data_IF_352734330873
#
_entry.id   IF_352734330873
#
_cell.length_a   1.000
_cell.length_b   1.000
_cell.length_c   1.000
_cell.angle_alpha   90.00
_cell.angle_beta   90.00
_cell.angle_gamma   90.00
#
_symmetry.space_group_name_H-M   'P 1'
#
loop_
_entity.id
_entity.type
_entity.pdbx_description
1 polymer ?
#
# COMPACT_ATOMS: atom_id res chain seq x y z
N UNK A 1 -3.28 -17.52 -2.60
CA UNK A 1 -2.34 -18.62 -4.27
C UNK A 1 -1.25 -19.06 -3.18
N UNK A 2 -0.89 -20.92 -3.42
CA UNK A 2 -0.10 -20.71 -2.76
C UNK A 2 1.22 -20.34 -3.46
N UNK A 3 2.81 -21.20 -3.48
CA UNK A 3 4.05 -20.37 -4.06
C UNK A 3 4.13 -21.14 -5.42
N UNK A 4 3.71 -22.29 -5.43
CA UNK A 4 3.99 -23.28 -6.51
C UNK A 4 2.73 -22.99 -7.66
N UNK A 5 1.73 -22.19 -7.62
CA UNK A 5 0.64 -21.93 -8.17
C UNK A 5 1.40 -20.67 -9.20
N UNK A 6 2.07 -20.06 -7.93
CA UNK A 6 2.80 -18.45 -8.27
C UNK A 6 3.62 -18.70 -9.29
N UNK A 7 4.58 -19.48 -8.98
CA UNK A 7 5.55 -19.92 -9.67
C UNK A 7 5.47 -20.06 -11.12
N UNK A 8 4.36 -20.96 -11.14
CA UNK A 8 4.03 -21.33 -12.76
C UNK A 8 3.57 -20.13 -13.13
N UNK A 9 2.66 -19.25 -12.72
CA UNK A 9 1.67 -18.17 -13.24
C UNK A 9 3.52 -17.51 -13.78
N UNK A 10 4.72 -17.25 -13.03
CA UNK A 10 5.25 -16.28 -13.07
C UNK A 10 6.55 -16.45 -13.99
N UNK A 11 6.45 -17.99 -14.16
CA UNK A 11 7.48 -18.75 -15.42
C UNK A 11 7.34 -18.16 -16.50
N UNK A 12 6.03 -18.03 -17.02
CA UNK A 12 5.40 -17.73 -18.45
C UNK A 12 6.18 -16.43 -18.75
N UNK A 13 6.12 -15.15 -18.05
CA UNK A 13 6.78 -13.93 -18.23
C UNK A 13 8.08 -13.66 -17.79
N UNK A 14 8.36 -14.09 -16.78
CA UNK A 14 10.04 -13.75 -16.35
C UNK A 14 10.38 -15.67 -15.68
N UNK A 15 10.95 -16.36 -16.51
CA UNK A 15 11.05 -17.55 -16.44
C UNK A 15 12.67 -17.76 -15.44
N UNK A 16 13.29 -16.61 -15.26
CA UNK A 16 14.48 -16.40 -14.46
C UNK A 16 14.12 -15.98 -13.08
N UNK A 17 13.10 -15.38 -12.34
CA UNK A 17 12.27 -14.75 -11.61
C UNK A 17 12.06 -16.21 -10.51
N UNK A 18 11.96 -16.44 -9.13
CA UNK A 18 11.93 -17.49 -8.69
C UNK A 18 11.27 -16.84 -7.15
N UNK A 19 9.63 -17.49 -7.22
CA UNK A 19 9.45 -16.74 -5.49
C UNK A 19 10.30 -18.01 -4.40
N UNK A 20 10.70 -16.94 -3.37
CA UNK A 20 10.99 -17.33 -2.16
C UNK A 20 10.30 -17.85 -0.91
N UNK A 21 9.41 -16.63 -0.74
CA UNK A 21 8.45 -16.15 0.74
C UNK A 21 7.12 -15.28 -0.07
N UNK A 22 6.44 -15.24 0.69
CA UNK A 22 5.28 -14.67 0.58
C UNK A 22 5.68 -13.51 1.89
N UNK A 23 5.98 -12.28 0.90
CA UNK A 23 5.91 -10.85 2.42
C UNK A 23 4.14 -10.43 2.90
N UNK A 24 3.34 -10.41 1.98
CA UNK A 24 2.12 -9.95 2.67
C UNK A 24 0.88 -10.52 1.99
N UNK A 25 -0.16 -10.14 2.00
CA UNK A 25 -1.67 -10.41 1.82
C UNK A 25 -2.79 -9.80 2.54
N UNK A 26 -3.38 -9.39 1.62
CA UNK A 26 -4.60 -8.41 2.02
C UNK A 26 -6.00 -8.60 0.64
N UNK A 27 -6.62 -7.66 1.05
CA UNK A 27 -7.71 -7.24 0.30
C UNK A 27 -7.09 -6.84 -1.35
N UNK A 28 -6.02 -6.10 -1.43
CA UNK A 28 -5.52 -5.82 -2.58
C UNK A 28 -4.23 -6.66 -3.13
N UNK A 29 -4.35 -7.81 -3.05
CA UNK A 29 -3.54 -8.80 -3.44
C UNK A 29 -2.52 -9.90 -2.41
N UNK A 30 -2.07 -10.41 -2.96
CA UNK A 30 -0.59 -11.00 -2.07
C UNK A 30 0.80 -10.56 -2.75
N UNK A 31 1.51 -10.27 -1.99
CA UNK A 31 3.03 -9.96 -2.21
C UNK A 31 3.89 -10.72 -2.15
N UNK A 32 4.82 -11.01 -3.40
CA UNK A 32 5.81 -12.75 -3.04
C UNK A 32 7.44 -11.82 -2.94
N UNK A 33 8.19 -12.23 -2.04
CA UNK A 33 9.54 -11.96 -2.29
C UNK A 33 9.91 -13.00 -3.25
N UNK A 34 10.96 -12.51 -3.93
CA UNK A 34 11.36 -13.62 -5.18
C UNK A 34 12.48 -13.07 -5.55
N UNK A 35 13.33 -13.89 -5.92
CA UNK A 35 15.23 -14.04 -6.52
C UNK A 35 15.26 -14.34 -8.13
N UNK A 36 16.33 -13.62 -8.29
CA UNK A 36 16.62 -13.38 -9.68
C UNK A 36 18.21 -13.62 -9.52
N UNK A 37 19.22 -14.66 -10.31
CA UNK A 37 20.10 -15.10 -10.27
C UNK A 37 20.76 -14.86 -11.33
N UNK A 38 21.72 -13.62 -11.97
CA UNK A 38 22.15 -13.12 -12.82
C UNK A 38 23.16 -14.39 -13.60
N UNK A 39 22.68 -14.64 -14.49
CA UNK A 39 24.02 -16.04 -15.05
C UNK A 39 25.07 -15.89 -15.79
N UNK A 40 25.78 -14.57 -15.80
CA UNK A 40 27.16 -14.16 -16.22
C UNK A 40 27.60 -13.84 -14.79
N UNK A 41 27.17 -13.14 -14.00
CA UNK A 41 27.70 -12.56 -12.91
C UNK A 41 27.18 -13.45 -11.40
N UNK A 42 26.39 -14.18 -11.36
CA UNK A 42 26.23 -15.22 -10.57
C UNK A 42 25.50 -14.28 -9.22
N UNK A 43 25.05 -13.10 -9.69
CA UNK A 43 24.50 -12.61 -8.26
C UNK A 43 23.42 -12.44 -8.45
N UNK A 44 22.63 -12.78 -6.95
CA UNK A 44 21.03 -13.01 -6.83
C UNK A 44 20.59 -11.87 -6.37
N UNK A 45 19.72 -11.23 -7.10
CA UNK A 45 19.16 -9.66 -6.29
C UNK A 45 17.35 -10.33 -6.23
N UNK A 46 17.11 -9.68 -4.98
CA UNK A 46 15.82 -9.36 -4.36
C UNK A 46 14.81 -9.04 -5.44
N UNK A 47 13.82 -9.42 -5.64
CA UNK A 47 12.59 -8.22 -6.26
C UNK A 47 11.60 -8.74 -5.29
N UNK A 48 10.47 -7.66 -5.29
CA UNK A 48 9.09 -8.12 -4.79
C UNK A 48 8.31 -8.62 -5.66
N UNK A 49 7.18 -9.37 -5.97
CA UNK A 49 5.51 -9.28 -7.04
C UNK A 49 4.52 -9.24 -6.18
N UNK A 50 3.84 -8.28 -6.92
CA UNK A 50 2.12 -7.73 -6.23
C UNK A 50 2.16 -9.01 -7.51
N UNK A 51 0.79 -9.51 -6.87
CA UNK A 51 -0.02 -10.00 -7.56
C UNK A 51 -1.70 -9.72 -7.22
N UNK A 52 -1.95 -9.01 -7.76
CA UNK A 52 -3.63 -9.04 -8.26
C UNK A 52 -4.44 -10.17 -8.37
N UNK A 53 -5.76 -10.30 -7.91
CA UNK A 53 -6.35 -11.41 -8.74
C UNK A 53 -7.81 -9.94 -9.01
N UNK A 54 -8.43 -10.29 -10.34
CA UNK A 54 -9.66 -9.75 -10.81
C UNK A 54 -10.68 -11.21 -11.11
N UNK A 55 -11.35 -11.45 -10.05
CA UNK A 55 -12.42 -12.53 -10.28
C UNK A 55 -13.95 -11.89 -11.54
N UNK A 56 -14.57 -12.39 -12.08
CA UNK A 56 -15.17 -11.88 -12.56
C UNK A 56 -16.63 -13.25 -12.54
N UNK A 57 -17.21 -12.60 -11.92
CA UNK A 57 -19.05 -13.37 -11.72
C UNK A 57 -19.22 -14.17 -12.26
N UNK A 58 -20.60 -14.47 -12.34
CA UNK A 58 -21.94 -14.57 -13.19
C UNK A 58 -22.69 -13.31 -13.02
N UNK A 59 -22.42 -12.69 -12.02
CA UNK A 59 -23.09 -11.07 -11.75
C UNK A 59 -22.31 -10.37 -12.74
N UNK A 60 -21.30 -10.24 -12.85
CA UNK A 60 -20.55 -9.39 -13.91
C UNK A 60 -20.97 -10.24 -15.05
N UNK A 61 -21.36 -10.87 -15.49
CA UNK A 61 -21.29 -11.03 -17.11
C UNK A 61 -23.36 -10.94 -16.90
N UNK A 62 -24.07 -11.51 -16.11
CA UNK A 62 -25.62 -10.37 -16.37
C UNK A 62 -25.46 -9.30 -16.49
N UNK A 63 -24.66 -8.32 -16.10
CA UNK A 63 -24.90 -7.30 -16.08
C UNK A 63 -24.26 -6.52 -17.26
N UNK A 64 -23.29 -7.20 -17.92
CA UNK A 64 -22.87 -6.56 -19.50
C UNK A 64 -24.36 -6.48 -20.05
N UNK A 65 -24.60 -8.43 -20.12
CA UNK A 65 -25.45 -8.58 -20.72
C UNK A 65 -26.80 -7.75 -20.60
N UNK A 66 -26.98 -6.76 -19.81
CA UNK A 66 -28.06 -6.05 -19.41
C UNK A 66 -27.94 -4.69 -19.75
N UNK A 67 -26.80 -4.44 -19.99
CA UNK A 67 -26.25 -3.00 -20.66
C UNK A 67 -25.76 -3.04 -22.15
N UNK A 68 -25.86 -4.43 -22.18
CA UNK A 68 -25.42 -4.59 -24.46
C UNK A 68 -24.38 -4.90 -24.74
N UNK A 69 -23.62 -5.20 -23.73
CA UNK A 69 -22.15 -4.92 -23.60
C UNK A 69 -21.62 -6.37 -24.18
N UNK A 70 -21.13 -6.86 -24.72
CA UNK A 70 -20.36 -8.10 -25.18
C UNK A 70 -19.67 -8.38 -23.81
N UNK A 71 -19.09 -9.45 -23.31
CA UNK A 71 -18.48 -9.66 -21.81
C UNK A 71 -17.59 -9.67 -22.49
N UNK A 72 -16.17 -10.06 -23.67
CA UNK A 72 -15.46 -10.18 -24.18
C UNK A 72 -14.55 -8.44 -23.98
N UNK A 73 -15.98 -7.45 -24.17
CA UNK A 73 -15.69 -6.15 -24.78
C UNK A 73 -15.47 -5.84 -23.05
N UNK A 74 -16.44 -6.09 -21.94
CA UNK A 74 -16.20 -5.76 -20.63
C UNK A 74 -14.95 -6.12 -19.74
N UNK A 75 -14.90 -7.45 -20.37
CA UNK A 75 -13.76 -8.14 -19.39
C UNK A 75 -12.09 -7.39 -20.45
N UNK A 76 -12.46 -7.19 -21.48
CA UNK A 76 -11.35 -6.16 -21.88
C UNK A 76 -10.84 -4.67 -21.31
N UNK A 77 -12.38 -3.99 -21.23
CA UNK A 77 -12.33 -2.73 -20.42
C UNK A 77 -11.96 -2.78 -18.98
N UNK A 78 -12.00 -3.77 -18.29
CA UNK A 78 -11.78 -3.99 -16.72
C UNK A 78 -10.22 -3.93 -16.55
N UNK A 79 -9.00 -4.99 -17.81
CA UNK A 79 -8.32 -5.23 -17.82
C UNK A 79 -7.32 -4.02 -18.20
N UNK A 80 -7.80 -3.22 -19.55
CA UNK A 80 -7.03 -2.25 -19.57
C UNK A 80 -7.15 -0.68 -18.92
N UNK A 81 -8.35 -0.71 -17.98
CA UNK A 81 -8.19 0.38 -16.78
C UNK A 81 -7.58 -0.31 -15.93
N UNK A 82 -6.99 -1.53 -15.29
CA UNK A 82 -5.78 -1.75 -14.22
C UNK A 82 -4.65 -1.52 -14.77
N UNK A 83 -4.56 -1.67 -16.23
CA UNK A 83 -2.89 -1.33 -17.10
C UNK A 83 -2.79 0.09 -17.09
N UNK A 84 -3.70 0.68 -17.41
CA UNK A 84 -3.42 2.29 -17.56
C UNK A 84 -3.12 2.74 -16.02
N UNK A 85 -3.91 2.57 -15.01
CA UNK A 85 -3.47 2.81 -13.30
C UNK A 85 -2.35 2.25 -13.41
N UNK A 86 -1.28 0.95 -13.61
CA UNK A 86 -0.43 0.83 -13.43
C UNK A 86 1.05 1.89 -14.36
N UNK A 87 0.48 2.10 -15.40
CA UNK A 87 1.45 3.05 -16.35
C UNK A 87 1.16 4.17 -15.99
N UNK A 88 -0.05 5.27 -15.35
CA UNK A 88 0.08 6.32 -14.91
C UNK A 88 1.31 6.23 -13.56
N UNK A 89 1.48 5.03 -12.73
CA UNK A 89 2.23 4.97 -11.75
C UNK A 89 4.09 4.94 -12.06
N UNK A 90 3.93 4.04 -13.33
CA UNK A 90 5.29 3.65 -13.82
C UNK A 90 5.73 5.21 -14.56
N UNK A 91 4.85 5.90 -14.96
CA UNK A 91 5.12 7.76 -15.26
C UNK A 91 5.16 8.66 -14.43
N UNK A 92 5.23 8.40 -13.07
CA UNK A 92 5.69 9.37 -11.98
C UNK A 92 6.97 8.74 -11.32
N UNK A 93 7.89 9.65 -11.55
CA UNK A 93 9.14 10.05 -11.24
C UNK A 93 9.64 10.20 -10.09
N UNK A 94 9.89 9.68 -9.19
CA UNK A 94 10.51 10.71 -8.16
C UNK A 94 11.36 9.22 -7.24
N UNK A 95 12.24 9.82 -6.78
CA UNK A 95 13.10 8.83 -6.24
C UNK A 95 12.72 8.13 -4.63
N UNK A 96 11.59 8.77 -4.52
CA UNK A 96 10.45 8.12 -3.04
C UNK A 96 9.60 7.50 -2.85
N UNK A 97 9.33 7.11 -4.65
CA UNK A 97 8.15 6.00 -4.72
C UNK A 97 8.93 4.79 -5.25
N UNK A 98 7.93 3.88 -5.28
CA UNK A 98 8.31 2.21 -5.49
C UNK A 98 8.43 2.10 -7.05
N UNK A 99 9.86 1.85 -7.05
CA UNK A 99 10.09 1.40 -8.70
C UNK A 99 9.75 0.42 -9.05
N UNK A 100 8.69 0.29 -9.99
CA UNK A 100 8.23 -0.33 -10.84
C UNK A 100 9.06 -1.51 -11.67
N UNK A 101 9.28 -2.39 -11.71
CA UNK A 101 10.11 -3.11 -12.46
C UNK A 101 9.82 -3.47 -14.34
N UNK A 102 8.68 -4.10 -13.67
CA UNK A 102 7.90 -4.39 -14.99
C UNK A 102 6.48 -5.14 -14.61
N UNK A 103 5.52 -5.45 -15.61
CA UNK A 103 4.41 -5.83 -15.32
C UNK A 103 3.87 -6.62 -16.57
N UNK A 104 2.38 -7.33 -16.34
CA UNK A 104 1.79 -8.39 -16.78
C UNK A 104 0.44 -8.98 -16.51
N UNK A 105 -0.32 -8.73 -17.21
CA UNK A 105 -2.07 -9.36 -17.37
C UNK A 105 -2.09 -10.39 -17.50
N UNK A 106 -1.98 -11.75 -16.57
CA UNK A 106 -2.29 -13.12 -17.36
C UNK A 106 -3.60 -13.83 -17.21
N UNK A 107 -4.54 -13.75 -18.17
CA UNK A 107 -5.94 -14.52 -18.19
C UNK A 107 -5.99 -15.71 -18.46
N UNK A 108 -7.26 -16.37 -17.36
CA UNK A 108 -7.66 -17.30 -17.10
C UNK A 108 -8.26 -17.74 -19.07
N UNK A 109 -7.89 -18.96 -19.55
CA UNK A 109 -8.72 -19.33 -20.56
C UNK A 109 -10.37 -19.38 -20.81
N UNK A 110 -11.00 -19.28 -19.75
CA UNK A 110 -12.34 -19.00 -19.39
C UNK A 110 -13.05 -17.32 -19.49
N UNK A 111 -11.83 -16.38 -19.09
CA UNK A 111 -12.64 -15.49 -18.53
C UNK A 111 -12.82 -15.16 -17.65
N UNK A 112 -12.34 -16.36 -16.74
CA UNK A 112 -13.27 -16.55 -14.66
C UNK A 112 -12.33 -15.58 -14.20
N UNK A 113 -10.87 -14.97 -14.68
CA UNK A 113 -10.24 -14.45 -13.47
C UNK A 113 -8.90 -13.87 -14.66
N UNK A 114 -8.56 -13.10 -13.59
CA UNK A 114 -7.17 -11.61 -14.52
C UNK A 114 -6.39 -11.85 -13.42
N UNK A 115 -5.25 -12.03 -14.13
CA UNK A 115 -3.88 -11.85 -12.90
C UNK A 115 -3.32 -10.64 -13.14
N UNK A 116 -3.14 -9.73 -12.17
CA UNK A 116 -1.98 -8.85 -13.08
C UNK A 116 -0.86 -8.67 -12.16
N UNK A 117 0.10 -8.38 -12.33
CA UNK A 117 1.47 -9.31 -11.53
C UNK A 117 1.82 -7.97 -12.28
N UNK A 118 2.80 -7.22 -11.20
CA UNK A 118 3.88 -5.78 -10.89
C UNK A 118 5.13 -6.67 -9.99
N UNK A 119 6.10 -6.41 -10.56
CA UNK A 119 7.38 -6.63 -10.68
C UNK A 119 8.14 -5.06 -10.03
N UNK A 120 8.51 -5.16 -8.93
CA UNK A 120 9.32 -4.41 -8.05
C UNK A 120 9.98 -3.96 -7.11
N UNK A 121 11.03 -3.42 -7.02
CA UNK A 121 11.89 -3.33 -5.96
C UNK A 121 11.41 -4.21 -4.61
N UNK A 122 12.57 -5.19 -3.79
CA UNK A 122 11.71 -5.28 -2.44
C UNK A 122 12.09 -4.86 -1.55
N UNK A 123 11.55 -3.95 -0.63
CA UNK A 123 11.48 -3.43 0.33
C UNK A 123 11.46 -3.67 1.59
N UNK A 124 11.68 -3.41 2.70
CA UNK A 124 10.81 -3.34 4.03
C UNK A 124 9.68 -2.39 4.13
N UNK A 125 8.31 -3.10 4.94
CA UNK A 125 7.43 -2.17 5.12
C UNK A 125 7.71 -1.60 6.71
N UNK A 126 7.67 -0.51 7.03
CA UNK A 126 8.03 0.37 7.89
C UNK A 126 6.97 -0.34 9.19
N UNK A 127 6.01 -0.64 9.37
CA UNK A 127 5.37 -1.35 10.06
C UNK A 127 6.29 -2.69 11.33
N UNK A 128 7.38 -3.64 10.05
CA UNK A 128 7.81 -4.18 10.20
C UNK A 128 9.07 -3.77 10.90
N UNK A 129 9.66 -2.40 10.94
CA UNK A 129 10.63 -2.14 12.02
C UNK A 129 10.14 -1.88 12.81
N UNK A 130 8.96 -1.90 13.26
CA UNK A 130 8.73 -1.29 15.01
C UNK A 130 9.48 -2.14 15.77
N UNK A 131 9.48 -3.16 16.19
CA UNK A 131 10.50 -4.16 17.17
C UNK A 131 11.70 -3.25 17.28
N UNK A 132 12.28 -3.09 16.48
CA UNK A 132 13.80 -2.80 16.61
C UNK A 132 13.51 -1.15 16.97
N UNK A 133 12.53 -0.34 17.08
CA UNK A 133 12.03 1.17 17.26
C UNK A 133 11.09 1.29 18.25
N UNK A 134 11.09 0.85 19.07
CA UNK A 134 9.78 0.50 19.55
C UNK A 134 10.61 1.33 20.99
N UNK A 135 11.22 1.46 21.68
CA UNK A 135 12.34 1.67 22.81
C UNK A 135 12.99 2.58 22.52
N UNK A 136 12.75 3.73 21.11
CA UNK A 136 14.07 4.66 20.33
C UNK A 136 14.14 5.38 21.35
N UNK A 137 14.60 6.41 21.76
CA UNK A 137 14.55 7.89 22.64
C UNK A 137 13.89 8.29 21.82
N UNK A 138 13.22 9.95 22.73
CA UNK A 138 12.93 10.66 21.98
C UNK A 138 13.55 11.54 20.21
N UNK A 139 14.69 11.48 20.26
CA UNK A 139 15.52 12.10 19.41
C UNK A 139 15.98 11.03 18.41
N UNK A 140 15.97 9.74 18.72
CA UNK A 140 15.95 8.80 17.92
C UNK A 140 14.39 8.88 17.12
N UNK A 141 13.24 8.83 17.54
CA UNK A 141 12.03 8.75 16.94
C UNK A 141 11.97 10.10 16.37
N UNK A 142 12.01 11.32 16.69
CA UNK A 142 12.17 12.48 15.73
C UNK A 142 12.61 12.10 14.52
N UNK A 143 14.14 11.91 14.86
CA UNK A 143 15.18 11.55 13.52
C UNK A 143 14.77 10.75 12.35
N UNK A 144 13.77 9.40 12.81
CA UNK A 144 13.12 8.47 11.99
C UNK A 144 12.03 9.42 11.35
N UNK A 145 11.23 9.96 12.15
CA UNK A 145 9.94 10.62 11.34
C UNK A 145 10.34 11.94 10.62
N UNK A 146 11.39 12.22 11.45
CA UNK A 146 11.72 13.57 9.68
C UNK A 146 12.23 12.89 9.11
N UNK A 147 12.74 11.47 8.72
CA UNK A 147 13.47 11.15 7.19
C UNK A 147 12.57 11.11 6.89
N UNK A 148 11.30 10.06 7.11
CA UNK A 148 9.84 9.16 6.84
C UNK A 148 9.53 10.49 6.32
N UNK A 149 8.89 11.72 6.95
CA UNK A 149 8.34 12.93 6.35
C UNK A 149 8.80 13.51 5.33
N UNK A 150 10.53 13.82 5.31
CA UNK A 150 10.90 14.43 4.13
C UNK A 150 10.61 13.43 2.83
N UNK A 151 11.48 12.35 2.93
CA UNK A 151 11.48 11.41 1.53
C UNK A 151 9.49 10.97 1.03
N UNK A 152 8.91 10.71 2.27
CA UNK A 152 7.32 10.54 1.68
C UNK A 152 6.83 12.41 1.44
N UNK A 153 6.97 12.81 1.90
CA UNK A 153 6.46 14.55 1.35
C UNK A 153 7.06 14.71 -0.16
N UNK A 154 8.32 14.20 -0.57
CA UNK A 154 8.98 14.34 -1.77
C UNK A 154 8.04 13.74 -3.04
N UNK A 155 7.41 12.33 -2.44
CA UNK A 155 6.89 11.38 -3.49
C UNK A 155 5.54 12.10 -3.12
N UNK A 156 4.71 12.35 -2.33
CA UNK A 156 3.43 12.65 -2.44
C UNK A 156 3.39 14.12 -3.12
N UNK A 157 4.07 14.80 -3.20
CA UNK A 157 4.45 16.13 -4.13
C UNK A 157 4.54 15.71 -5.62
N UNK A 158 5.22 14.61 -5.92
CA UNK A 158 5.08 13.93 -7.22
C UNK A 158 3.97 13.49 -7.30
N UNK A 159 2.93 12.81 -7.03
CA UNK A 159 1.99 12.61 -7.46
C UNK A 159 0.38 13.47 -7.04
N UNK A 160 0.57 14.33 -5.91
CA UNK A 160 -0.44 15.31 -6.32
C UNK A 160 -0.29 17.02 -7.07
N UNK A 161 1.22 17.03 -8.07
CA UNK A 161 1.49 17.43 -8.96
C UNK A 161 0.59 16.85 -10.46
N UNK A 162 0.72 15.38 -10.44
CA UNK A 162 0.35 14.79 -11.12
C UNK A 162 -1.05 14.42 -10.81
N UNK A 163 -1.77 15.16 -10.20
CA UNK A 163 -3.34 14.96 -10.14
C UNK A 163 -3.63 13.73 -9.35
N UNK A 164 -2.80 12.72 -8.89
CA UNK A 164 -2.82 11.56 -8.42
C UNK A 164 -2.78 11.63 -6.58
N UNK A 165 -4.09 11.12 -5.78
CA UNK A 165 -4.10 10.58 -4.37
C UNK A 165 -3.58 9.33 -4.36
N UNK A 166 -3.28 9.39 -3.21
CA UNK A 166 -2.51 7.96 -2.82
C UNK A 166 -4.12 7.24 -2.16
N UNK A 167 -4.24 7.87 -0.96
CA UNK A 167 -5.36 7.41 -0.38
C UNK A 167 -5.58 6.23 0.87
N UNK A 168 -4.19 5.74 0.79
CA UNK A 168 -3.68 4.61 1.75
C UNK A 168 -2.42 5.00 2.37
N UNK A 169 -2.07 5.99 2.92
CA UNK A 169 -0.77 6.24 3.74
C UNK A 169 -1.26 5.44 4.92
N UNK A 170 -0.16 5.06 5.06
CA UNK A 170 -0.32 4.24 6.77
C UNK A 170 1.34 3.26 6.41
N UNK A 171 2.15 2.84 7.45
CA UNK A 171 2.98 2.28 7.94
C UNK A 171 3.18 0.81 6.97
N UNK A 172 2.46 0.20 6.65
CA UNK A 172 2.08 -0.96 5.46
C UNK A 172 2.28 -0.75 4.53
N UNK A 173 2.41 0.60 3.88
CA UNK A 173 2.33 1.24 2.26
C UNK A 173 3.72 2.28 2.27
N UNK A 174 4.66 2.52 3.02
CA UNK A 174 6.05 2.73 3.47
C UNK A 174 6.84 1.75 3.40
N UNK A 175 7.54 1.98 2.73
CA UNK A 175 8.15 1.00 2.57
C UNK A 175 10.24 1.62 2.58
N UNK A 176 10.64 0.61 3.60
CA UNK A 176 12.35 1.27 3.68
C UNK A 176 13.61 0.20 2.96
N UNK A 177 14.40 0.90 2.71
CA UNK A 177 15.38 -0.01 1.41
C UNK A 177 16.45 -0.35 2.75
N UNK A 178 17.65 -0.82 2.40
CA UNK A 178 18.22 -1.39 3.17
C UNK A 178 19.60 -0.34 3.61
N UNK A 179 19.46 1.17 2.82
CA UNK A 179 20.52 2.27 2.62
C UNK A 179 19.40 3.04 3.76
N UNK A 180 18.39 3.00 4.51
CA UNK A 180 17.38 3.74 5.16
C UNK A 180 16.77 4.85 4.73
N UNK A 181 16.13 4.61 3.43
CA UNK A 181 15.59 5.60 2.38
C UNK A 181 13.69 5.06 2.08
N UNK A 182 13.01 5.80 2.21
CA UNK A 182 11.87 5.43 2.40
C UNK A 182 11.19 5.55 1.09
N UNK A 183 10.07 5.06 0.48
CA UNK A 183 9.42 5.19 -0.81
C UNK A 183 7.71 4.68 0.00
N UNK A 184 7.49 5.53 -1.07
CA UNK A 184 5.80 5.61 -1.14
C UNK A 184 5.40 4.55 -2.15
N UNK A 185 4.77 3.41 -1.63
CA UNK A 185 3.84 2.10 -2.59
C UNK A 185 2.86 1.93 -2.30
N UNK A 186 2.34 0.55 -2.76
CA UNK A 186 0.65 0.04 -2.78
C UNK A 186 0.00 1.38 -3.25
N UNK A 187 0.34 2.18 -4.47
CA UNK A 187 -0.61 2.68 -4.66
C UNK A 187 -2.07 2.15 -5.42
N UNK A 188 -3.03 2.09 -4.56
CA UNK A 188 -4.58 1.13 -4.85
C UNK A 188 -5.22 0.86 -6.43
N UNK A 189 -4.12 -0.05 -6.45
CA UNK A 189 -4.44 -0.53 -8.84
C UNK A 189 -6.01 -0.88 -8.34
N UNK A 190 -6.17 -1.51 -7.11
CA UNK A 190 -7.43 -2.25 -7.19
C UNK A 190 -8.56 -1.61 -6.38
N UNK A 191 -8.30 0.03 -6.51
CA UNK A 191 -9.28 1.16 -5.80
C UNK A 191 -10.05 1.73 -7.02
N UNK A 192 -10.63 1.18 -7.59
CA UNK A 192 -11.05 1.80 -9.20
C UNK A 192 -12.01 3.23 -8.88
N UNK A 193 -12.80 3.83 -9.40
CA UNK A 193 -13.40 4.91 -9.34
C UNK A 193 -15.26 4.95 -8.48
N UNK A 194 -15.39 3.21 -9.00
CA UNK A 194 -16.55 2.81 -8.40
C UNK A 194 -16.44 2.56 -6.69
N UNK A 195 -15.15 2.34 -5.93
CA UNK A 195 -14.91 2.02 -4.60
C UNK A 195 -14.75 2.97 -4.11
N UNK A 196 -15.65 4.04 -3.71
CA UNK A 196 -16.24 5.03 -2.83
C UNK A 196 -16.72 4.20 -1.69
N UNK A 197 -17.06 2.92 -2.07
CA UNK A 197 -17.79 2.33 -0.94
C UNK A 197 -16.90 1.25 -0.21
N UNK A 198 -15.71 0.94 -0.10
CA UNK A 198 -15.28 -0.20 0.31
C UNK A 198 -14.19 0.08 1.36
N UNK A 199 -14.17 1.10 1.80
CA UNK A 199 -13.12 1.46 2.78
C UNK A 199 -13.26 1.25 3.92
N UNK A 200 -13.95 0.47 4.39
CA UNK A 200 -14.72 -0.53 5.30
C UNK A 200 -13.99 -1.48 6.09
N UNK A 201 -13.00 -1.86 5.36
CA UNK A 201 -12.06 -3.02 5.86
C UNK A 201 -10.91 -2.06 7.46
N UNK A 202 -11.44 -2.55 8.50
CA UNK A 202 -11.45 -1.98 9.51
C UNK A 202 -9.78 -1.51 10.11
N UNK A 203 -8.92 -2.34 9.27
CA UNK A 203 -7.31 -1.07 9.25
C UNK A 203 -7.05 0.20 8.00
N UNK A 204 -8.05 0.36 7.22
CA UNK A 204 -7.74 1.86 6.42
C UNK A 204 -8.12 2.82 7.51
N UNK A 205 -9.51 2.55 8.47
CA UNK A 205 -9.55 3.69 8.92
C UNK A 205 -8.69 4.43 10.33
N UNK A 206 -7.52 3.70 10.50
CA UNK A 206 -7.10 4.00 11.25
C UNK A 206 -6.05 5.18 10.87
N UNK A 207 -5.60 5.64 9.75
CA UNK A 207 -4.90 6.59 9.28
C UNK A 207 -5.53 7.42 8.60
N UNK A 208 -7.13 7.20 8.07
CA UNK A 208 -7.77 8.13 7.52
C UNK A 208 -8.52 8.89 8.11
N UNK A 209 -8.64 10.38 7.54
CA UNK A 209 -9.08 11.52 8.13
C UNK A 209 -10.64 11.31 8.02
N UNK A 210 -11.47 12.08 9.00
CA UNK A 210 -12.76 12.09 8.72
C UNK A 210 -13.48 12.40 7.48
N UNK A 211 -13.00 13.33 6.78
CA UNK A 211 -14.05 13.62 5.46
C UNK A 211 -13.76 12.30 4.31
N UNK A 212 -13.20 11.69 4.55
CA UNK A 212 -13.20 9.99 3.93
C UNK A 212 -14.62 9.67 4.55
N UNK A 213 -15.12 9.62 5.18
CA UNK A 213 -16.79 9.27 5.26
C UNK A 213 -17.10 10.49 4.41
N UNK A 214 -17.27 11.36 3.84
CA UNK A 214 -18.22 11.99 3.11
C UNK A 214 -17.70 11.78 1.56
N UNK A 215 -17.41 11.32 1.44
CA UNK A 215 -16.54 11.03 -0.03
C UNK A 215 -15.60 12.26 -0.69
N UNK A 216 -15.52 12.91 0.10
CA UNK A 216 -15.52 14.67 -0.15
C UNK A 216 -13.71 14.99 -0.18
N UNK A 217 -12.78 14.51 -0.20
CA UNK A 217 -11.46 14.70 0.33
C UNK A 217 -10.25 14.82 -1.00
N UNK A 218 -9.35 15.76 -0.73
CA UNK A 218 -8.16 16.47 -1.36
C UNK A 218 -6.82 15.81 -1.45
N UNK A 219 -6.14 16.51 -1.87
CA UNK A 219 -4.68 16.01 -1.30
C UNK A 219 -4.23 16.10 -0.04
N UNK A 220 -5.02 16.90 1.08
CA UNK A 220 -4.54 17.06 2.45
C UNK A 220 -5.33 15.53 3.41
N UNK A 221 -5.96 14.68 2.42
CA UNK A 221 -6.42 13.54 3.05
C UNK A 221 -4.85 12.79 3.23
N UNK A 222 -4.37 13.14 2.02
CA UNK A 222 -2.67 12.08 2.28
C UNK A 222 -1.83 12.57 3.32
N UNK A 223 -1.77 13.88 3.76
CA UNK A 223 -0.89 14.61 4.65
C UNK A 223 -1.80 14.12 5.91
N UNK A 224 -2.97 14.02 5.62
CA UNK A 224 -3.28 14.13 7.28
C UNK A 224 -2.86 12.55 7.53
N UNK A 225 -2.96 11.99 6.88
CA UNK A 225 -2.45 10.34 7.12
C UNK A 225 -1.09 10.21 7.11
N UNK A 226 -0.65 10.55 6.88
CA UNK A 226 0.92 10.70 6.83
C UNK A 226 1.36 11.67 7.85
N UNK A 227 0.69 12.56 8.38
CA UNK A 227 0.55 13.40 9.79
C UNK A 227 0.30 12.12 11.05
N UNK A 228 -0.21 11.32 11.15
CA UNK A 228 -1.00 10.28 11.69
C UNK A 228 0.11 9.52 11.72
N UNK A 229 0.67 8.79 10.80
CA UNK A 229 1.85 8.02 10.93
C UNK A 229 3.48 8.41 11.67
N UNK A 230 3.64 9.79 10.93
CA UNK A 230 4.74 10.41 12.13
C UNK A 230 4.05 10.57 13.79
N UNK A 231 3.11 10.96 14.04
CA UNK A 231 2.04 10.43 15.44
C UNK A 231 2.94 9.77 15.80
N UNK A 232 2.55 8.53 14.89
CA UNK A 232 2.48 7.41 15.69
C UNK A 232 4.13 6.52 15.90
N UNK A 233 5.16 7.11 14.85
CA UNK A 233 6.36 7.07 15.72
C UNK A 233 7.29 7.53 16.53
N UNK A 234 6.69 9.10 16.74
CA UNK A 234 6.86 9.59 18.28
C UNK A 234 5.97 9.56 19.22
N UNK A 235 5.25 8.37 19.11
CA UNK A 235 4.46 8.02 19.74
C UNK A 235 4.64 6.35 20.43
N UNK A 236 6.01 6.08 20.77
CA UNK A 236 6.04 4.51 20.90
C UNK A 236 4.93 3.79 19.71
N UNK A 237 5.05 4.07 18.99
CA UNK A 237 4.12 3.73 17.45
C UNK A 237 2.49 3.26 17.55
N UNK A 238 1.99 4.07 18.69
CA UNK A 238 0.73 4.46 18.84
C UNK A 238 0.30 5.73 18.26
N UNK A 239 -1.00 4.89 17.62
CA UNK A 239 -1.80 6.93 17.20
C UNK A 239 -2.33 7.33 18.23
N UNK A 240 -2.98 8.59 18.13
CA UNK A 240 -3.44 9.29 19.02
C UNK A 240 -4.58 8.71 19.84
N UNK A 241 -4.96 9.04 21.00
CA UNK A 241 -6.10 8.71 22.06
C UNK A 241 -6.27 7.13 22.38
N UNK A 242 -4.73 6.25 22.25
CA UNK A 242 -4.40 4.80 22.66
C UNK A 242 -3.99 5.05 23.58
N UNK A 243 -3.86 4.07 24.93
CA UNK A 243 -3.21 3.91 26.00
C UNK A 243 -1.82 4.21 26.14
N UNK A 244 -1.39 5.10 26.82
CA UNK A 244 -0.08 5.59 26.89
C UNK A 244 0.97 4.13 26.65
N UNK A 245 2.16 3.66 26.18
CA UNK A 245 2.62 2.68 26.36
C UNK A 245 3.26 2.58 27.88
N UNK A 246 3.71 1.76 28.43
CA UNK A 246 3.66 0.19 27.39
C UNK A 246 2.09 -0.75 28.02
N UNK A 247 1.34 -0.33 28.33
CA UNK A 247 -0.08 -0.75 28.67
C UNK A 247 -0.85 -1.48 27.16
N UNK A 248 -1.20 -2.87 27.75
CA UNK A 248 -1.91 -3.22 26.29
C UNK A 248 -3.21 -2.37 25.86
N UNK A 249 -3.25 -2.26 24.61
CA UNK A 249 -4.31 -1.77 23.58
C UNK A 249 -4.96 -2.80 23.12
N UNK A 250 -6.43 -2.83 23.64
CA UNK A 250 -7.32 -3.59 23.12
C UNK A 250 -8.35 -3.61 22.15
N UNK A 251 -9.25 -4.13 21.77
CA UNK A 251 -10.34 -3.78 20.38
C UNK A 251 -10.58 -2.40 20.89
N UNK A 252 -11.54 -2.74 22.08
CA UNK A 252 -12.23 -1.90 22.71
C UNK A 252 -11.64 0.21 22.41
N UNK A 253 -10.12 -0.06 23.20
CA UNK A 253 -9.37 1.14 22.69
C UNK A 253 -9.28 1.74 21.57
N UNK A 254 -8.89 0.55 20.21
CA UNK A 254 -9.06 1.21 18.71
C UNK A 254 -10.22 2.06 18.28
N UNK A 255 -11.65 1.46 18.59
CA UNK A 255 -12.69 1.48 18.38
C UNK A 255 -12.91 2.90 18.89
N UNK A 256 -12.70 3.14 20.23
CA UNK A 256 -12.85 4.68 21.05
C UNK A 256 -11.92 5.79 20.44
N UNK A 257 -10.29 5.24 20.07
CA UNK A 257 -9.46 6.10 19.55
C UNK A 257 -9.58 6.58 17.72
N UNK A 258 -10.32 5.61 17.44
CA UNK A 258 -10.81 5.83 15.90
C UNK A 258 -12.38 6.93 15.94
N UNK A 259 -13.31 6.68 17.42
CA UNK A 259 -14.44 7.24 16.99
C UNK A 259 -14.24 8.65 17.81
N UNK A 260 -13.09 8.98 18.88
CA UNK A 260 -12.89 9.99 19.26
C UNK A 260 -11.86 10.95 17.89
N UNK A 261 -11.38 10.40 17.20
CA UNK A 261 -10.36 11.28 15.48
C UNK A 261 -11.65 11.27 15.00
N UNK A 262 -12.44 10.48 14.19
CA UNK A 262 -14.00 10.92 13.41
C UNK A 262 -14.38 12.12 14.04
N UNK A 263 -14.68 11.99 15.21
CA UNK A 263 -15.58 13.42 15.92
C UNK A 263 -14.71 14.39 15.81
N UNK A 264 -13.74 14.66 15.73
CA UNK A 264 -12.64 15.78 15.68
C UNK A 264 -12.36 16.48 16.72
N UNK A 265 -12.35 15.15 17.61
CA UNK A 265 -11.43 15.77 18.97
C UNK A 265 -10.25 15.89 19.02
N UNK A 266 -9.35 16.85 19.19
CA UNK A 266 -8.71 17.51 18.89
C UNK A 266 -7.02 16.21 19.66
N UNK A 267 -6.06 16.11 18.96
CA UNK A 267 -5.15 15.22 18.98
C UNK A 267 -4.76 15.42 20.01
N UNK A 268 -4.18 14.56 21.10
CA UNK A 268 -3.41 14.89 22.49
C UNK A 268 -1.53 15.08 22.01
N UNK A 269 -1.06 15.42 22.83
CA UNK A 269 0.29 15.82 22.65
C UNK A 269 1.35 14.01 22.54
N UNK A 270 2.36 13.78 21.65
CA UNK A 270 2.61 12.48 21.68
C UNK A 270 3.83 12.18 22.56
N UNK A 271 3.84 11.11 23.41
CA UNK A 271 4.43 10.81 24.61
C UNK A 271 5.84 11.17 25.01
N UNK A 272 6.47 10.46 23.24
CA UNK A 272 8.07 10.38 23.45
C UNK A 272 8.44 11.39 22.34
N UNK A 273 8.10 12.67 23.05
CA UNK A 273 8.41 13.92 21.81
C UNK A 273 9.42 14.88 22.38
N UNK A 274 10.48 15.40 21.66
CA UNK A 274 10.97 16.48 22.59
C UNK A 274 10.03 17.62 22.23
N UNK A 275 10.50 18.74 23.45
CA UNK A 275 9.00 19.66 23.38
C UNK A 275 9.86 20.79 22.42
N UNK A 276 10.59 20.41 21.47
CA UNK A 276 11.28 20.88 20.49
C UNK A 276 10.35 20.56 19.12
N UNK A 277 8.71 20.02 18.88
CA UNK A 277 8.73 20.22 17.74
C UNK A 277 7.18 20.99 17.37
#
# INVERSE_FOLDING_TARGET
MDTNTFNNLISQTWPDLHAASTLGGGTFGTVYACTKTDAVTSVTQKEAVKVVRVDFTPEDRANADEEGIPFADYYRAVKEKHLQEIRWMVALKSPHIVHINGYTAIEEPDHSALYILIRMDCLTALDQLRPAHLNDTPEQAAALAEKVALDICDALRVCHQNGVLHRDIKPANILCSDTGDFYLGDFGISKGTAQQASMTSSGTLEYAPREVMTGQYDHRADLYSLGLVLYALVNHWRGPFLPAYPVPITPGDRNQAQYARMNGTPLPPPDNCTTAL
#
